data_IF_598952956504
#
_entry.id   IF_598952956504
#
_cell.length_a   1.000
_cell.length_b   1.000
_cell.length_c   1.000
_cell.angle_alpha   90.00
_cell.angle_beta   90.00
_cell.angle_gamma   90.00
#
_symmetry.space_group_name_H-M   'P 1'
#
loop_
_entity.id
_entity.type
_entity.pdbx_description
1 polymer ?
#
# COMPACT_ATOMS: atom_id res chain seq x y z
N UNK A 1 -6.37 -11.93 -2.75
CA UNK A 1 -7.46 -12.29 -2.03
C UNK A 1 -8.49 -11.98 -2.78
N UNK A 2 -9.63 -13.29 -2.81
CA UNK A 2 -10.92 -12.79 -3.46
C UNK A 2 -11.87 -13.04 -2.36
N UNK A 3 -13.06 -12.47 -2.29
CA UNK A 3 -14.15 -11.86 -1.49
C UNK A 3 -15.38 -11.70 -1.94
N UNK A 4 -16.21 -11.62 -0.98
CA UNK A 4 -17.59 -11.12 -1.39
C UNK A 4 -17.92 -9.35 -0.26
N UNK A 5 -17.64 -8.89 -0.97
CA UNK A 5 -18.45 -7.34 -0.96
C UNK A 5 -19.46 -7.49 0.12
N UNK A 6 -18.94 -6.86 1.21
CA UNK A 6 -20.07 -6.52 2.78
C UNK A 6 -21.21 -5.40 2.44
N UNK A 7 -20.29 -4.21 1.18
CA UNK A 7 -21.01 -2.94 0.84
C UNK A 7 -21.76 -3.54 -0.15
N UNK A 8 -21.37 -4.01 -1.09
CA UNK A 8 -22.22 -4.44 -2.68
C UNK A 8 -23.02 -5.98 -2.36
N UNK A 9 -23.99 -6.26 -2.05
CA UNK A 9 -24.53 -7.62 -1.99
C UNK A 9 -24.16 -8.63 -3.52
N UNK A 10 -23.48 -9.32 -3.52
CA UNK A 10 -23.19 -10.45 -4.44
C UNK A 10 -21.89 -9.97 -5.26
N UNK A 11 -21.81 -8.97 -5.28
CA UNK A 11 -20.27 -8.56 -5.49
C UNK A 11 -18.86 -9.36 -5.53
N UNK A 12 -18.20 -9.41 -6.14
CA UNK A 12 -16.71 -10.23 -6.06
C UNK A 12 -15.92 -8.81 -6.16
N UNK A 13 -14.88 -8.87 -5.21
CA UNK A 13 -13.96 -8.33 -4.77
C UNK A 13 -12.50 -8.55 -4.82
N UNK A 14 -11.55 -7.94 -4.83
CA UNK A 14 -10.07 -8.90 -5.14
C UNK A 14 -9.31 -7.66 -4.45
N UNK A 15 -8.22 -8.49 -3.60
CA UNK A 15 -7.13 -7.20 -2.81
C UNK A 15 -6.11 -8.50 -3.30
N UNK A 16 -4.54 -7.18 -3.89
CA UNK A 16 -3.37 -8.09 -3.37
C UNK A 16 -2.99 -7.62 -2.28
N UNK A 17 -2.27 -8.48 -1.22
CA UNK A 17 -1.53 -7.57 -0.50
C UNK A 17 -0.04 -8.20 -0.80
N UNK A 18 0.69 -7.43 -0.81
CA UNK A 18 2.76 -8.29 -1.17
C UNK A 18 3.77 -7.15 0.25
N UNK A 19 4.23 -8.04 0.18
CA UNK A 19 5.52 -7.69 1.40
C UNK A 19 6.66 -7.43 0.33
N UNK A 20 7.74 -6.72 0.10
CA UNK A 20 9.06 -6.57 -0.42
C UNK A 20 9.86 -5.62 0.57
N UNK A 21 11.24 -6.26 0.56
CA UNK A 21 12.41 -5.78 0.79
C UNK A 21 13.30 -4.72 0.13
N UNK A 22 13.73 -3.97 -0.23
CA UNK A 22 14.26 -3.55 -1.12
C UNK A 22 15.57 -2.59 -0.08
N UNK A 23 16.93 -2.79 -1.07
CA UNK A 23 18.16 -1.86 -0.38
C UNK A 23 17.49 -0.44 -0.07
N UNK A 24 17.78 0.45 0.52
CA UNK A 24 18.15 1.64 0.54
C UNK A 24 19.03 2.20 0.99
N UNK A 25 19.36 3.57 0.46
CA UNK A 25 20.49 4.42 0.89
C UNK A 25 20.67 5.21 1.61
N UNK A 26 19.17 5.46 2.24
CA UNK A 26 18.98 6.04 3.57
C UNK A 26 19.13 5.55 5.06
N UNK A 27 19.33 5.87 6.07
CA UNK A 27 19.75 5.62 7.33
C UNK A 27 18.42 6.04 8.27
N UNK A 28 17.91 4.70 9.01
CA UNK A 28 16.57 4.36 9.45
C UNK A 28 15.94 5.89 10.21
N UNK A 29 16.52 6.70 10.87
CA UNK A 29 16.08 7.85 12.02
C UNK A 29 15.78 9.21 11.73
N UNK A 30 16.26 9.56 10.08
CA UNK A 30 16.52 10.69 9.76
C UNK A 30 15.13 10.85 8.39
N UNK A 31 15.19 9.43 7.98
CA UNK A 31 14.45 8.93 6.48
C UNK A 31 13.40 9.27 6.39
N UNK A 32 12.11 8.57 7.57
CA UNK A 32 10.85 8.83 7.06
C UNK A 32 10.34 9.96 6.52
N UNK A 33 10.67 10.90 7.48
CA UNK A 33 9.89 12.45 6.83
C UNK A 33 10.64 13.14 5.67
N UNK A 34 11.72 12.98 5.51
CA UNK A 34 12.48 13.15 4.18
C UNK A 34 12.37 12.36 3.24
N UNK A 35 11.60 10.96 2.99
CA UNK A 35 11.28 9.96 2.30
C UNK A 35 9.42 10.52 2.02
N UNK A 36 8.81 10.78 3.13
CA UNK A 36 7.45 11.07 2.75
C UNK A 36 7.68 12.24 1.80
N UNK A 37 8.34 13.54 1.98
CA UNK A 37 9.00 14.41 1.33
C UNK A 37 8.99 14.52 0.30
N UNK A 38 10.17 13.51 0.20
CA UNK A 38 10.18 13.20 -1.48
C UNK A 38 9.30 12.37 -2.18
N UNK A 39 8.57 11.46 -1.40
CA UNK A 39 7.30 11.15 -2.35
C UNK A 39 6.32 11.82 -2.83
N UNK A 40 5.97 12.60 -1.58
CA UNK A 40 4.89 13.76 -2.40
C UNK A 40 5.54 14.64 -3.49
N UNK A 41 6.51 15.04 -3.36
CA UNK A 41 7.34 15.81 -4.31
C UNK A 41 7.12 14.85 -5.92
N UNK A 42 7.58 13.58 -5.57
CA UNK A 42 7.67 12.64 -7.00
C UNK A 42 6.03 12.32 -7.40
N UNK A 43 5.24 12.11 -6.62
CA UNK A 43 4.41 11.29 -7.08
C UNK A 43 2.83 12.79 -6.15
N UNK A 44 2.70 14.28 -7.10
CA UNK A 44 2.25 14.91 -6.47
C UNK A 44 0.10 14.69 -6.09
N UNK A 45 -0.19 13.33 -6.84
CA UNK A 45 -1.58 12.94 -6.54
C UNK A 45 -1.87 11.85 -5.50
N UNK A 46 -0.64 11.50 -4.86
CA UNK A 46 -0.21 10.67 -3.20
C UNK A 46 -0.68 11.39 -2.46
N UNK A 47 -1.70 10.41 -1.41
CA UNK A 47 -1.39 11.27 -0.36
C UNK A 47 -0.27 10.28 0.60
N UNK A 48 0.19 10.80 0.81
CA UNK A 48 1.30 10.70 1.49
C UNK A 48 1.45 11.28 2.92
N UNK A 49 2.21 10.70 3.81
CA UNK A 49 2.06 10.84 6.00
C UNK A 49 3.50 10.12 6.63
N UNK A 50 3.55 10.64 7.84
CA UNK A 50 4.19 9.60 8.57
C UNK A 50 3.12 8.94 9.42
N UNK A 51 3.36 7.76 9.93
CA UNK A 51 2.64 7.45 11.03
C UNK A 51 3.63 6.25 12.21
N UNK A 52 2.92 6.32 13.40
CA UNK A 52 4.12 5.19 14.19
C UNK A 52 3.09 4.25 14.50
N UNK A 53 3.86 2.96 14.22
CA UNK A 53 3.73 1.64 14.09
C UNK A 53 4.35 1.09 15.62
N UNK A 54 4.31 0.06 16.18
CA UNK A 54 4.60 -0.86 17.36
C UNK A 54 6.43 -0.47 16.49
N UNK A 55 6.35 -1.43 15.25
CA UNK A 55 7.76 -1.72 15.05
C UNK A 55 8.61 -0.04 14.40
N UNK A 56 7.66 0.99 14.84
CA UNK A 56 8.61 1.82 14.31
C UNK A 56 7.72 3.17 13.41
N UNK A 57 8.86 4.19 13.00
CA UNK A 57 7.58 5.20 12.20
C UNK A 57 7.58 4.63 10.83
N UNK A 58 6.59 4.38 10.12
CA UNK A 58 6.46 4.22 8.55
C UNK A 58 5.86 5.32 7.87
N UNK A 59 6.22 5.76 6.75
CA UNK A 59 5.68 6.13 5.78
C UNK A 59 4.38 5.72 5.14
N UNK A 60 2.70 5.74 4.81
CA UNK A 60 2.46 5.36 3.99
C UNK A 60 2.00 6.48 3.21
N UNK A 61 1.68 5.71 2.03
CA UNK A 61 1.92 6.63 0.73
C UNK A 61 0.46 5.55 0.22
N UNK A 62 -0.55 6.60 -0.24
CA UNK A 62 -1.25 6.16 -1.16
C UNK A 62 -1.82 6.72 -2.51
N UNK A 63 -2.28 5.83 -3.26
CA UNK A 63 -2.39 6.65 -4.81
C UNK A 63 -3.19 5.90 -5.71
N UNK A 64 -4.63 6.79 -6.11
CA UNK A 64 -5.14 6.19 -7.10
C UNK A 64 -4.69 6.58 -8.48
N UNK A 65 -4.42 5.12 -9.34
CA UNK A 65 -4.09 4.50 -10.51
C UNK A 65 -5.10 4.41 -11.56
N UNK A 66 -5.00 5.57 -12.83
CA UNK A 66 -6.09 4.90 -13.87
C UNK A 66 -5.77 3.82 -14.39
N UNK A 67 -6.57 2.45 -15.11
CA UNK A 67 -6.22 1.43 -15.52
C UNK A 67 -7.02 1.84 -17.01
N UNK A 68 -6.13 2.17 -18.09
CA UNK A 68 -6.89 2.92 -19.47
C UNK A 68 -8.12 1.63 -19.71
N UNK A 69 -6.81 0.45 -20.19
CA UNK A 69 -7.45 -0.68 -20.67
C UNK A 69 -6.84 -1.94 -19.96
N UNK A 70 -7.87 -2.89 -19.32
CA UNK A 70 -7.37 -3.82 -18.17
C UNK A 70 -7.81 -4.70 -19.47
N UNK A 71 -7.31 -5.87 -18.88
CA UNK A 71 -7.47 -7.53 -19.32
C UNK A 71 -8.43 -8.31 -17.72
N UNK A 72 -9.61 -8.96 -17.95
CA UNK A 72 -9.86 -9.87 -17.38
C UNK A 72 -8.67 -11.09 -16.71
N UNK A 73 -9.06 -11.90 -15.74
CA UNK A 73 -8.64 -13.35 -15.81
C UNK A 73 -8.22 -14.17 -17.03
N UNK A 74 -9.50 -14.01 -17.62
CA UNK A 74 -9.82 -14.62 -18.65
C UNK A 74 -9.31 -14.48 -20.13
N UNK A 75 -8.87 -13.36 -20.12
CA UNK A 75 -8.26 -12.61 -21.29
C UNK A 75 -8.57 -11.42 -21.85
N UNK A 76 -10.49 -11.56 -21.71
CA UNK A 76 -11.32 -10.57 -22.19
C UNK A 76 -10.56 -8.80 -21.99
N UNK A 77 -11.21 -8.29 -22.88
CA UNK A 77 -11.06 -6.60 -22.39
C UNK A 77 -12.23 -6.11 -21.54
N UNK A 78 -11.22 -5.50 -21.10
CA UNK A 78 -11.99 -4.76 -19.62
C UNK A 78 -11.83 -3.28 -19.92
N UNK A 79 -12.94 -2.77 -19.70
CA UNK A 79 -13.12 -0.95 -19.21
C UNK A 79 -12.10 -0.25 -18.71
N UNK A 80 -11.94 0.74 -18.72
CA UNK A 80 -11.22 1.05 -17.80
C UNK A 80 -11.40 1.69 -16.39
N UNK A 81 -10.23 1.24 -15.49
CA UNK A 81 -11.13 0.72 -13.90
C UNK A 81 -9.72 1.74 -12.91
N UNK A 82 -10.38 1.95 -11.81
CA UNK A 82 -9.30 2.38 -10.83
C UNK A 82 -9.12 2.04 -10.03
N UNK A 83 -7.59 1.77 -9.91
CA UNK A 83 -7.00 0.98 -8.71
C UNK A 83 -6.68 1.68 -7.32
N UNK A 84 -6.99 1.38 -6.28
CA UNK A 84 -6.11 2.22 -5.29
C UNK A 84 -4.86 1.58 -4.86
N UNK A 85 -3.72 1.69 -4.17
CA UNK A 85 -2.60 1.43 -3.81
C UNK A 85 -2.87 2.07 -2.57
N UNK A 86 -2.37 1.01 -1.80
CA UNK A 86 -1.11 1.80 -0.09
C UNK A 86 0.08 0.83 -0.43
N UNK A 87 1.29 1.94 0.32
CA UNK A 87 2.31 1.36 0.35
C UNK A 87 2.77 1.88 2.05
N UNK A 88 3.16 1.03 3.13
CA UNK A 88 3.89 1.34 4.15
C UNK A 88 4.70 0.90 4.04
N UNK A 89 6.17 2.34 3.83
CA UNK A 89 7.60 2.00 3.69
C UNK A 89 8.42 2.33 5.06
N UNK A 90 8.47 1.07 5.90
CA UNK A 90 9.05 0.92 6.78
C UNK A 90 10.82 0.76 7.27
N UNK A 91 11.22 1.48 7.67
CA UNK A 91 12.53 1.00 7.58
C UNK A 91 13.15 0.16 8.70
N UNK A 92 13.93 -1.02 8.16
CA UNK A 92 14.36 -2.08 8.88
C UNK A 92 15.63 -1.61 10.18
N UNK A 93 15.33 -1.64 11.41
CA UNK A 93 16.08 -1.11 12.25
C UNK A 93 17.55 -1.04 11.88
N UNK A 94 19.19 -0.78 12.00
CA UNK A 94 20.42 -1.05 11.82
C UNK A 94 20.66 -1.36 10.27
N UNK A 95 19.62 -1.54 9.56
CA UNK A 95 19.99 -1.59 8.21
C UNK A 95 19.28 -0.46 7.31
N UNK A 96 19.98 -0.66 6.08
CA UNK A 96 20.60 0.22 4.94
C UNK A 96 19.03 -0.46 3.68
N UNK A 97 18.12 -0.40 4.68
CA UNK A 97 16.75 -1.60 3.73
C UNK A 97 15.32 -0.55 4.39
N UNK A 98 14.70 -1.04 3.40
CA UNK A 98 13.26 -0.60 3.38
C UNK A 98 12.27 -2.08 3.22
N UNK A 99 11.60 -2.22 4.30
CA UNK A 99 10.25 -3.15 3.57
C UNK A 99 8.84 -2.31 3.38
N UNK A 100 8.41 -2.77 2.00
CA UNK A 100 7.18 -2.42 1.81
C UNK A 100 5.87 -3.48 1.90
N UNK A 101 5.14 -2.83 2.76
CA UNK A 101 3.62 -3.74 2.72
C UNK A 101 3.24 -2.88 2.35
N UNK A 102 2.21 -3.47 1.01
CA UNK A 102 1.34 -3.06 0.04
C UNK A 102 0.36 -3.72 -0.26
N UNK A 103 -0.90 -2.65 -0.14
CA UNK A 103 -2.06 -3.38 -0.73
C UNK A 103 -2.56 -2.66 -1.95
N UNK A 104 -3.16 -3.41 -3.00
CA UNK A 104 -3.45 -2.77 -4.25
C UNK A 104 -5.15 -3.46 -4.78
N UNK A 105 -6.31 -2.85 -4.35
CA UNK A 105 -7.45 -3.36 -5.29
C UNK A 105 -8.42 -2.30 -6.05
N UNK A 106 -9.46 -2.52 -6.82
CA UNK A 106 -10.76 -1.71 -7.20
C UNK A 106 -11.84 -1.39 -6.30
N UNK A 107 -11.12 -2.27 -5.40
CA UNK A 107 -13.05 -1.92 -4.52
C UNK A 107 -12.63 -0.92 -3.64
N UNK A 108 -12.77 0.29 -4.54
CA UNK A 108 -12.54 1.69 -3.82
C UNK A 108 -13.66 1.68 -2.22
N UNK A 109 -14.73 0.86 -2.47
CA UNK A 109 -15.99 1.46 -1.28
C UNK A 109 -15.67 0.44 -0.44
N UNK A 110 -14.92 0.05 -0.30
CA UNK A 110 -14.19 -1.24 0.53
C UNK A 110 -12.78 -0.87 0.80
N UNK A 111 -12.03 0.03 0.97
CA UNK A 111 -11.05 0.93 0.86
C UNK A 111 -10.49 0.70 2.45
N UNK A 112 -11.50 0.98 3.50
CA UNK A 112 -11.09 1.00 4.57
C UNK A 112 -11.00 -0.38 5.17
N UNK A 113 -11.62 -1.28 4.91
CA UNK A 113 -11.37 -2.28 5.76
C UNK A 113 -10.22 -3.26 4.77
N UNK A 114 -9.91 -2.91 3.87
CA UNK A 114 -8.68 -3.00 3.28
C UNK A 114 -7.95 -2.72 3.54
N UNK A 115 -7.48 -1.29 4.11
CA UNK A 115 -6.63 -0.56 4.75
C UNK A 115 -6.04 -1.32 6.32
N UNK A 116 -7.57 -1.28 6.79
CA UNK A 116 -7.38 -2.06 8.39
C UNK A 116 -6.58 -3.34 8.64
N UNK A 117 -6.97 -4.44 7.29
CA UNK A 117 -6.24 -5.27 7.47
C UNK A 117 -5.17 -5.40 7.05
N UNK A 118 -4.43 -3.73 6.40
CA UNK A 118 -2.71 -3.56 6.20
C UNK A 118 -2.41 -3.29 7.13
N UNK A 119 -3.13 -2.07 8.09
CA UNK A 119 -2.44 -1.83 9.54
C UNK A 119 -2.29 -3.27 10.77
N UNK A 120 -3.42 -3.84 10.60
CA UNK A 120 -3.20 -5.25 11.39
C UNK A 120 -1.71 -5.80 10.99
N UNK A 121 -1.87 -6.02 9.61
CA UNK A 121 -0.56 -6.70 9.40
C UNK A 121 1.01 -6.18 10.13
N UNK A 122 0.85 -4.86 9.79
CA UNK A 122 2.03 -4.28 10.42
C UNK A 122 2.13 -4.00 11.66
N UNK A 123 0.78 -3.78 12.44
CA UNK A 123 1.02 -4.39 14.15
C UNK A 123 1.59 -5.03 14.20
N UNK A 124 1.75 -6.51 13.48
CA UNK A 124 2.17 -7.66 13.56
C UNK A 124 3.85 -7.63 13.88
N UNK A 125 4.21 -6.59 12.98
CA UNK A 125 6.12 -6.29 12.78
C UNK A 125 6.87 -6.12 14.24
N UNK A 126 7.71 -7.58 14.02
CA UNK A 126 8.64 -7.12 15.36
C UNK A 126 10.45 -6.86 14.42
N UNK A 127 11.00 -6.46 14.42
CA UNK A 127 12.38 -6.93 14.16
C UNK A 127 12.88 -6.99 15.12
N UNK A 128 13.88 -8.04 14.96
CA UNK A 128 14.97 -8.99 15.69
C UNK A 128 15.80 -8.83 15.67
#
# INVERSE_FOLDING_TARGET
MIARSEKQKGKLVSATFSVTIRPSELSNQDTVERLTRTIALLHPTAEVGAVKLPCGVAAPVTEDRQVPEGVTLLGKPRKASTVRQCHALIPIPDRTAVADFSICTEDIEGWDDHVAILAGICATITFT
#
